data_IF_579392808887
#
_entry.id   IF_579392808887
#
_cell.length_a   1.000
_cell.length_b   1.000
_cell.length_c   1.000
_cell.angle_alpha   90.00
_cell.angle_beta   90.00
_cell.angle_gamma   90.00
#
_symmetry.space_group_name_H-M   'P 1'
#
loop_
_entity.id
_entity.type
_entity.pdbx_description
1 polymer ?
#
# COMPACT_ATOMS: atom_id res chain seq x y z
N UNK A 1 11.97 -26.79 -14.17
CA UNK A 1 11.15 -25.79 -14.00
C UNK A 1 9.70 -26.31 -13.30
N UNK A 2 8.87 -26.48 -12.47
CA UNK A 2 7.45 -26.88 -12.30
C UNK A 2 6.52 -25.79 -12.51
N UNK A 3 5.34 -26.14 -12.84
CA UNK A 3 4.23 -25.54 -13.34
C UNK A 3 3.02 -26.40 -13.20
N UNK A 4 1.81 -25.13 -12.47
CA UNK A 4 0.57 -26.31 -12.24
C UNK A 4 -0.14 -24.79 -12.36
N UNK A 5 -1.80 -25.72 -12.89
CA UNK A 5 -2.82 -24.40 -12.20
C UNK A 5 -3.64 -24.73 -11.17
N UNK A 6 -3.46 -23.54 -10.58
CA UNK A 6 -4.26 -23.24 -9.15
C UNK A 6 -5.28 -22.24 -8.99
N UNK A 7 -5.48 -21.60 -7.96
CA UNK A 7 -6.69 -20.77 -7.72
C UNK A 7 -5.66 -19.71 -6.38
N UNK A 8 -5.59 -18.51 -6.81
CA UNK A 8 -5.10 -17.96 -5.82
C UNK A 8 -6.32 -16.98 -5.58
N UNK A 9 -6.45 -16.59 -4.09
CA UNK A 9 -7.95 -15.81 -3.36
C UNK A 9 -9.19 -16.47 -4.19
N UNK A 10 -9.34 -17.64 -4.68
CA UNK A 10 -10.21 -18.00 -5.71
C UNK A 10 -10.01 -17.68 -7.00
N UNK A 11 -9.44 -16.64 -7.89
CA UNK A 11 -9.16 -16.46 -8.82
C UNK A 11 -8.52 -17.54 -9.29
N UNK A 12 -9.13 -17.85 -10.87
CA UNK A 12 -7.99 -18.73 -11.58
C UNK A 12 -6.43 -18.28 -11.64
N UNK A 13 -5.39 -18.99 -11.37
CA UNK A 13 -4.10 -18.94 -11.91
C UNK A 13 -3.05 -20.26 -12.11
N UNK A 14 -2.35 -19.24 -12.85
CA UNK A 14 -0.76 -20.42 -13.41
C UNK A 14 0.39 -20.06 -12.28
N UNK A 15 0.76 -21.22 -11.98
CA UNK A 15 1.75 -20.44 -10.73
C UNK A 15 3.29 -21.29 -11.43
N UNK A 16 4.52 -20.55 -11.72
CA UNK A 16 5.58 -21.24 -12.79
C UNK A 16 6.94 -20.82 -11.12
N UNK A 17 7.74 -22.44 -11.02
CA UNK A 17 8.40 -22.37 -10.07
C UNK A 17 10.07 -22.91 -10.61
N UNK A 18 11.17 -22.02 -10.98
CA UNK A 18 12.02 -22.56 -11.45
C UNK A 18 13.33 -21.44 -10.94
N UNK A 19 14.58 -21.64 -11.81
CA UNK A 19 15.56 -20.83 -11.25
C UNK A 19 16.27 -20.35 -13.11
N UNK A 20 17.18 -19.37 -12.55
CA UNK A 20 17.51 -18.49 -13.73
C UNK A 20 18.88 -18.37 -13.72
N UNK A 21 19.82 -18.45 -14.40
CA UNK A 21 21.31 -18.14 -14.33
C UNK A 21 21.26 -16.49 -14.45
N UNK A 22 22.08 -15.21 -13.87
CA UNK A 22 22.41 -13.74 -13.88
C UNK A 22 23.76 -13.88 -13.86
N UNK A 23 24.42 -13.12 -14.49
CA UNK A 23 25.69 -12.39 -14.33
C UNK A 23 26.40 -12.23 -12.76
N UNK A 24 25.40 -11.97 -11.67
CA UNK A 24 25.51 -11.72 -10.40
C UNK A 24 24.84 -13.66 -9.53
N UNK A 25 24.86 -14.58 -10.21
CA UNK A 25 24.67 -15.48 -10.02
C UNK A 25 23.46 -16.45 -10.57
N UNK A 26 23.16 -17.45 -9.54
CA UNK A 26 21.55 -18.53 -9.85
C UNK A 26 20.55 -17.69 -9.19
N UNK A 27 19.37 -17.59 -9.55
CA UNK A 27 18.29 -16.77 -8.69
C UNK A 27 17.07 -17.77 -8.67
N UNK A 28 16.34 -17.76 -7.98
CA UNK A 28 15.02 -18.77 -8.11
C UNK A 28 14.15 -17.86 -8.49
N UNK A 29 13.63 -18.54 -9.23
CA UNK A 29 11.73 -17.72 -9.42
C UNK A 29 10.83 -18.26 -9.24
N UNK A 30 9.74 -17.58 -8.81
CA UNK A 30 8.49 -17.98 -8.75
C UNK A 30 7.56 -16.73 -9.58
N UNK A 31 6.56 -17.33 -10.07
CA UNK A 31 5.58 -16.51 -11.05
C UNK A 31 4.59 -17.31 -10.85
N UNK A 32 3.22 -16.08 -10.31
CA UNK A 32 2.27 -16.55 -10.32
C UNK A 32 1.20 -15.63 -11.46
N UNK A 33 0.62 -16.15 -12.80
CA UNK A 33 -0.22 -15.44 -13.37
C UNK A 33 -2.01 -15.57 -13.13
N UNK A 34 -2.66 -14.47 -12.18
CA UNK A 34 -3.73 -14.46 -12.01
C UNK A 34 -4.63 -13.86 -12.60
N UNK A 35 -5.86 -14.93 -13.24
CA UNK A 35 -7.11 -14.34 -14.19
C UNK A 35 -8.20 -13.48 -13.05
N UNK A 36 -8.02 -11.95 -13.54
CA UNK A 36 -9.05 -11.53 -13.14
C UNK A 36 -10.06 -10.21 -14.24
N UNK A 37 -11.02 -10.13 -14.58
CA UNK A 37 -11.97 -9.33 -15.07
C UNK A 37 -11.36 -9.25 -16.39
N UNK A 38 -11.05 -10.20 -17.50
CA UNK A 38 -10.03 -10.28 -18.58
C UNK A 38 -8.91 -10.04 -18.54
N UNK A 39 -8.52 -9.77 -17.54
CA UNK A 39 -7.11 -9.40 -17.29
C UNK A 39 -5.82 -10.54 -16.85
N UNK A 40 -5.05 -10.69 -17.01
CA UNK A 40 -3.92 -11.63 -16.16
C UNK A 40 -2.85 -10.37 -15.53
N UNK A 41 -2.78 -11.07 -14.64
CA UNK A 41 -1.97 -9.89 -13.59
C UNK A 41 -0.91 -11.17 -13.08
N UNK A 42 0.29 -10.45 -13.17
CA UNK A 42 1.82 -11.26 -12.57
C UNK A 42 2.52 -10.89 -11.28
N UNK A 43 2.39 -11.58 -10.71
CA UNK A 43 3.04 -11.62 -9.39
C UNK A 43 4.68 -12.09 -9.57
N UNK A 44 5.77 -11.70 -9.71
CA UNK A 44 6.93 -12.23 -9.75
C UNK A 44 7.81 -11.89 -8.35
N UNK A 45 8.13 -13.53 -8.14
CA UNK A 45 9.10 -13.95 -7.03
C UNK A 45 10.72 -13.89 -7.22
N UNK A 46 11.48 -12.74 -7.00
CA UNK A 46 12.98 -13.45 -7.38
C UNK A 46 13.70 -13.07 -6.17
N UNK A 47 14.69 -13.90 -6.25
CA UNK A 47 15.94 -13.83 -5.18
C UNK A 47 16.88 -15.20 -5.28
N UNK A 48 17.83 -14.71 -4.67
CA UNK A 48 19.37 -15.90 -4.78
C UNK A 48 18.97 -16.67 -4.22
N UNK A 49 19.58 -17.75 -5.32
CA UNK A 49 18.55 -19.30 -5.07
C UNK A 49 18.90 -19.89 -4.04
N UNK A 50 19.73 -19.59 -2.87
CA UNK A 50 20.39 -19.80 -1.59
C UNK A 50 19.53 -19.70 -0.80
N UNK A 51 18.40 -18.25 -0.45
CA UNK A 51 17.57 -18.30 0.03
C UNK A 51 16.03 -18.24 -0.47
N UNK A 52 16.17 -18.61 -1.86
CA UNK A 52 14.54 -18.75 -2.22
C UNK A 52 14.26 -19.05 -1.66
N UNK A 53 14.08 -20.11 -1.15
CA UNK A 53 12.97 -21.41 -0.89
C UNK A 53 12.16 -21.14 0.62
N UNK A 54 13.36 -20.15 1.73
CA UNK A 54 12.60 -19.49 2.43
C UNK A 54 11.72 -18.15 2.54
N UNK A 55 12.23 -17.70 1.31
CA UNK A 55 11.15 -16.37 1.14
C UNK A 55 9.95 -16.49 0.20
N UNK A 56 9.92 -18.12 -0.48
CA UNK A 56 9.05 -18.23 -1.67
C UNK A 56 7.39 -18.34 -0.81
N UNK A 57 7.40 -18.01 1.16
CA UNK A 57 6.26 -18.04 1.54
C UNK A 57 5.61 -16.84 1.63
N UNK A 58 6.90 -15.50 1.44
CA UNK A 58 6.23 -14.04 1.17
C UNK A 58 5.83 -13.57 -0.10
N UNK A 59 6.29 -14.37 -0.93
CA UNK A 59 5.79 -13.90 -2.31
C UNK A 59 4.49 -14.95 -2.49
N UNK A 60 4.40 -15.91 -2.50
CA UNK A 60 2.70 -16.25 -1.77
C UNK A 60 2.35 -15.60 -1.20
N UNK A 61 2.25 -14.99 0.15
CA UNK A 61 1.84 -13.93 0.86
C UNK A 61 1.08 -12.75 -0.13
N UNK A 62 2.33 -12.10 -0.79
CA UNK A 62 1.58 -11.22 -1.56
C UNK A 62 0.88 -11.00 -3.06
N UNK A 63 0.80 -12.12 -3.72
CA UNK A 63 -0.28 -12.72 -4.62
C UNK A 63 -0.93 -13.21 -3.67
N UNK A 64 -1.58 -14.03 -2.63
CA UNK A 64 -2.34 -14.01 -2.18
C UNK A 64 -3.56 -13.38 -1.24
N UNK A 65 -2.61 -11.86 -1.29
CA UNK A 65 -3.51 -10.50 -0.83
C UNK A 65 -4.19 -9.92 -2.02
N UNK A 66 -4.02 -10.55 -3.34
CA UNK A 66 -4.77 -9.85 -4.16
C UNK A 66 -6.01 -10.23 -4.18
N UNK A 67 -7.24 -9.33 -4.68
CA UNK A 67 -8.51 -9.75 -4.50
C UNK A 67 -9.51 -8.25 -5.61
N UNK A 68 -10.51 -8.74 -6.01
CA UNK A 68 -11.00 -7.17 -6.44
C UNK A 68 -11.50 -6.64 -5.92
N UNK A 69 -11.59 -5.30 -5.74
CA UNK A 69 -11.26 -4.00 -4.77
C UNK A 69 -13.44 -4.09 -4.63
N UNK A 70 -13.71 -5.14 -3.54
CA UNK A 70 -15.42 -4.67 -3.74
C UNK A 70 -15.95 -3.67 -2.05
N UNK A 71 -14.52 -3.16 -1.65
CA UNK A 71 -15.36 -2.15 -0.44
C UNK A 71 -15.38 -0.75 -1.29
N UNK A 72 -16.71 -1.00 -1.62
CA UNK A 72 -17.95 0.61 -1.63
C UNK A 72 -17.21 1.66 -1.30
N UNK A 73 -16.88 1.87 0.02
CA UNK A 73 -16.52 3.36 0.76
C UNK A 73 -14.65 3.67 -0.39
N UNK A 74 -13.76 2.50 -1.06
CA UNK A 74 -12.60 2.83 -1.72
C UNK A 74 -13.07 2.52 -2.98
N UNK A 75 -14.11 1.84 -3.71
CA UNK A 75 -14.63 2.15 -5.14
C UNK A 75 -14.87 3.63 -5.88
N UNK A 76 -15.69 4.32 -4.56
CA UNK A 76 -15.93 5.55 -5.08
C UNK A 76 -15.64 6.81 -4.09
N UNK A 77 -13.82 6.40 -3.79
CA UNK A 77 -13.22 7.67 -3.09
C UNK A 77 -12.74 8.05 -3.87
N UNK A 78 -13.06 9.75 -3.95
CA UNK A 78 -12.35 11.06 -5.03
C UNK A 78 -10.55 10.99 -4.44
N UNK A 79 -9.94 11.01 -5.65
CA UNK A 79 -8.77 10.94 -5.39
C UNK A 79 -8.66 12.46 -4.63
N UNK A 80 -7.47 12.56 -3.49
CA UNK A 80 -7.13 13.60 -3.23
C UNK A 80 -6.30 14.61 -3.74
N UNK A 81 -7.03 15.55 -4.36
CA UNK A 81 -6.58 16.55 -4.98
C UNK A 81 -5.21 17.73 -4.34
N UNK A 82 -4.25 17.20 -4.50
CA UNK A 82 -3.26 18.01 -3.92
C UNK A 82 -2.74 19.15 -4.56
N UNK A 83 -2.97 20.97 -4.34
CA UNK A 83 -2.52 21.90 -4.96
C UNK A 83 -1.14 22.21 -4.46
N UNK A 84 -0.05 21.94 -5.38
CA UNK A 84 1.30 22.55 -5.00
C UNK A 84 1.28 24.23 -5.05
N UNK A 85 1.29 24.73 -4.07
CA UNK A 85 1.72 26.34 -3.88
C UNK A 85 3.36 26.83 -4.06
N UNK A 86 3.54 27.43 -4.44
CA UNK A 86 5.09 28.23 -3.67
C UNK A 86 4.54 28.79 -2.46
N UNK A 87 5.89 28.27 -1.69
CA UNK A 87 5.66 29.15 -0.67
C UNK A 87 6.35 30.73 -0.57
N UNK A 88 5.92 31.39 0.17
CA UNK A 88 5.64 32.73 0.25
C UNK A 88 7.02 33.24 1.23
N UNK A 89 7.46 32.29 1.82
CA UNK A 89 8.99 32.49 2.44
C UNK A 89 9.50 30.68 3.08
N UNK A 90 10.93 31.36 3.57
CA UNK A 90 11.30 29.80 4.17
C UNK A 90 11.19 29.45 5.43
N UNK A 91 10.71 28.44 5.56
CA UNK A 91 10.71 27.58 7.04
C UNK A 91 10.65 26.38 7.39
N UNK A 92 10.55 25.78 8.65
CA UNK A 92 9.91 24.45 8.63
C UNK A 92 8.03 24.63 8.12
N UNK A 93 8.08 23.51 7.67
CA UNK A 93 6.75 22.89 7.04
C UNK A 93 5.26 23.04 7.94
N UNK A 94 5.66 22.49 9.21
CA UNK A 94 4.44 23.18 10.28
C UNK A 94 4.24 24.78 10.29
N UNK A 95 5.00 25.90 10.21
CA UNK A 95 4.81 27.02 10.25
C UNK A 95 3.76 27.23 8.88
N UNK A 96 3.41 26.30 7.63
CA UNK A 96 2.50 26.82 7.04
C UNK A 96 1.14 25.90 6.96
N UNK A 97 0.84 25.25 8.11
CA UNK A 97 -0.28 24.55 8.40
C UNK A 97 -1.14 25.39 9.21
N UNK A 98 -2.30 25.63 8.43
CA UNK A 98 -3.30 26.02 9.24
C UNK A 98 -3.62 25.70 10.82
N UNK A 99 -3.84 26.43 11.55
CA UNK A 99 -3.64 25.77 13.24
C UNK A 99 -4.79 24.24 13.14
N UNK A 100 -4.59 23.43 13.89
CA UNK A 100 -5.43 22.37 14.20
C UNK A 100 -7.35 22.96 14.02
N UNK A 101 -8.03 21.99 13.20
CA UNK A 101 -9.65 22.46 12.75
C UNK A 101 -10.03 21.36 14.16
N UNK A 102 -10.32 22.14 14.88
CA UNK A 102 -11.13 22.07 15.78
C UNK A 102 -12.44 21.01 15.21
N UNK A 103 -12.63 20.03 15.06
CA UNK A 103 -13.33 18.77 14.45
C UNK A 103 -14.47 18.43 15.14
N UNK A 104 -15.26 19.01 15.87
CA UNK A 104 -16.53 18.72 16.74
C UNK A 104 -17.13 17.37 16.35
N UNK A 105 -16.91 16.76 15.64
CA UNK A 105 -17.34 15.14 16.08
C UNK A 105 -16.63 14.31 16.69
N UNK A 106 -16.47 14.33 18.04
CA UNK A 106 -16.09 13.27 18.52
C UNK A 106 -16.80 13.26 20.16
N UNK A 107 -17.52 12.67 19.81
CA UNK A 107 -18.28 11.67 21.28
C UNK A 107 -17.84 11.46 22.56
N UNK A 108 -17.03 12.23 23.23
CA UNK A 108 -16.06 12.22 24.16
C UNK A 108 -15.94 13.91 25.02
N UNK A 109 -16.40 13.60 26.52
CA UNK A 109 -16.33 14.95 27.02
C UNK A 109 -15.54 15.57 27.18
N UNK A 110 -15.35 16.88 27.01
CA UNK A 110 -14.58 17.89 26.91
C UNK A 110 -13.31 17.71 27.92
N UNK A 111 -12.40 18.05 27.05
CA UNK A 111 -11.42 18.28 27.95
C UNK A 111 -11.10 20.13 26.69
N UNK A 112 -10.92 20.62 28.21
CA UNK A 112 -10.66 22.34 28.14
C UNK A 112 -9.71 22.97 27.71
N UNK A 113 -9.50 22.70 26.05
CA UNK A 113 -8.48 23.60 25.54
C UNK A 113 -9.00 24.61 24.17
N UNK A 114 -9.81 24.78 24.05
CA UNK A 114 -10.58 25.61 23.43
C UNK A 114 -11.01 26.94 24.12
N UNK A 115 -10.27 28.27 24.96
CA UNK A 115 -10.46 29.35 25.49
C UNK A 115 -9.44 30.27 25.00
N UNK A 116 -9.31 31.16 24.06
CA UNK A 116 -9.25 32.62 24.04
C UNK A 116 -8.36 33.44 25.54
N UNK A 117 -7.43 33.66 24.57
CA UNK A 117 -6.78 34.82 25.46
C UNK A 117 -7.54 36.47 25.22
N UNK A 118 -8.36 36.50 26.00
CA UNK A 118 -8.96 38.00 25.90
C UNK A 118 -8.96 38.44 27.26
N UNK A 119 -7.88 39.42 27.40
CA UNK A 119 -7.55 40.59 28.46
C UNK A 119 -6.94 40.26 29.60
N UNK A 120 -6.12 40.95 30.25
CA UNK A 120 -5.93 42.25 31.55
C UNK A 120 -4.75 42.84 31.38
N UNK A 121 -5.32 43.77 31.19
CA UNK A 121 -4.66 45.40 31.83
C UNK A 121 -4.41 45.00 33.23
N UNK A 122 -2.89 46.01 33.44
CA UNK A 122 -2.93 46.53 34.93
C UNK A 122 -1.22 47.39 34.18
#
# INVERSE_FOLDING_TARGET
MAGGDTTINGLPATVIVGQGNTHQGTVGIWNAFVEMEDRVYSFLGLAPAQVFTQLRPTFESVAGSFSPLRDSTLVNIQPARLKVVRADRSGPFASFLPPPICTGASSRPKSTSCMSRTTATA
#
